data_IF_208424232682
#
_entry.id   IF_208424232682
#
_cell.length_a   1.000
_cell.length_b   1.000
_cell.length_c   1.000
_cell.angle_alpha   90.00
_cell.angle_beta   90.00
_cell.angle_gamma   90.00
#
_symmetry.space_group_name_H-M   'P 1'
#
loop_
_entity.id
_entity.type
_entity.pdbx_description
1 polymer ?
#
# COMPACT_ATOMS: atom_id res chain seq x y z
N UNK A 1 12.05 18.35 -43.76
CA UNK A 1 10.73 18.92 -43.15
C UNK A 1 11.08 17.49 -41.93
N UNK A 2 11.65 17.91 -40.79
CA UNK A 2 11.80 16.38 -40.25
C UNK A 2 10.44 16.86 -38.84
N UNK A 3 10.24 15.48 -39.47
CA UNK A 3 8.80 15.79 -38.11
C UNK A 3 9.80 15.00 -37.00
N UNK A 4 8.98 15.96 -35.88
CA UNK A 4 9.93 16.02 -34.61
C UNK A 4 8.87 15.28 -34.21
N UNK A 5 9.03 13.95 -33.67
CA UNK A 5 8.03 13.40 -32.76
C UNK A 5 8.79 13.53 -31.55
N UNK A 6 7.78 14.23 -30.70
CA UNK A 6 7.44 14.43 -28.99
C UNK A 6 7.52 13.50 -28.21
N UNK A 7 8.74 12.32 -28.30
CA UNK A 7 9.33 11.91 -27.06
C UNK A 7 8.42 12.04 -25.93
N UNK A 8 7.24 11.92 -25.28
CA UNK A 8 7.32 12.24 -24.14
C UNK A 8 8.06 11.20 -23.16
N UNK A 9 9.05 11.63 -22.84
CA UNK A 9 10.02 11.26 -21.72
C UNK A 9 9.05 10.52 -20.16
N UNK A 10 8.85 9.33 -20.29
CA UNK A 10 7.89 8.93 -18.99
C UNK A 10 8.97 9.90 -17.61
N UNK A 11 8.00 10.36 -16.94
CA UNK A 11 8.61 11.05 -15.95
C UNK A 11 9.24 9.84 -15.16
N UNK A 12 10.01 9.90 -14.10
CA UNK A 12 11.12 8.76 -13.10
C UNK A 12 10.03 8.70 -12.32
N UNK A 13 8.90 9.20 -11.44
CA UNK A 13 7.62 9.01 -10.71
C UNK A 13 6.37 8.84 -11.28
N UNK A 14 6.39 8.14 -12.70
CA UNK A 14 5.07 7.16 -13.16
C UNK A 14 5.61 5.52 -12.96
N UNK A 15 5.70 5.55 -11.43
CA UNK A 15 5.79 4.15 -10.83
C UNK A 15 4.35 3.45 -10.75
N UNK A 16 4.50 2.20 -10.95
CA UNK A 16 3.58 1.64 -10.84
C UNK A 16 2.17 2.30 -9.70
N UNK A 17 2.61 2.12 -8.56
CA UNK A 17 1.51 2.80 -7.56
C UNK A 17 0.97 4.08 -8.45
N UNK A 18 1.64 5.11 -8.98
CA UNK A 18 1.11 6.06 -9.80
C UNK A 18 0.00 6.20 -10.69
N UNK A 19 0.30 5.17 -11.45
CA UNK A 19 -0.48 4.87 -12.87
C UNK A 19 -1.61 4.50 -12.19
N UNK A 20 -1.55 3.48 -11.33
CA UNK A 20 -2.87 2.73 -10.77
C UNK A 20 -3.90 3.79 -9.97
N UNK A 21 -3.18 4.56 -9.28
CA UNK A 21 -3.81 5.83 -7.91
C UNK A 21 -4.46 6.47 -9.24
N UNK A 22 -3.65 6.94 -10.29
CA UNK A 22 -4.47 8.19 -11.30
C UNK A 22 -5.57 7.30 -11.71
N UNK A 23 -5.34 6.03 -12.40
CA UNK A 23 -6.80 5.44 -12.61
C UNK A 23 -7.77 5.08 -11.45
N UNK A 24 -7.51 4.90 -10.53
CA UNK A 24 -8.51 4.86 -9.22
C UNK A 24 -8.89 6.21 -9.26
N UNK A 25 -8.77 7.50 -9.17
CA UNK A 25 -8.85 8.52 -9.09
C UNK A 25 -10.13 9.21 -10.50
N UNK A 26 -9.99 8.87 -11.02
CA UNK A 26 -10.80 8.86 -12.86
C UNK A 26 -11.92 8.51 -12.18
N UNK A 27 -12.02 6.70 -11.45
CA UNK A 27 -12.98 6.09 -11.19
C UNK A 27 -13.84 6.82 -10.21
N UNK A 28 -13.26 7.30 -9.46
CA UNK A 28 -13.98 8.07 -8.03
C UNK A 28 -14.46 9.31 -8.25
N UNK A 29 -14.17 10.16 -9.08
CA UNK A 29 -14.01 11.12 -9.90
C UNK A 29 -15.82 10.72 -11.01
N UNK A 30 -15.71 9.78 -11.40
CA UNK A 30 -17.18 9.29 -12.08
C UNK A 30 -18.23 8.76 -11.01
N UNK A 31 -17.57 8.06 -10.03
CA UNK A 31 -19.00 7.31 -9.02
C UNK A 31 -19.11 9.00 -8.00
N UNK A 32 -18.71 9.46 -7.57
CA UNK A 32 -18.71 11.03 -6.78
C UNK A 32 -18.41 12.24 -7.30
N UNK A 33 -18.74 12.71 -8.55
CA UNK A 33 -18.57 14.05 -9.30
C UNK A 33 -18.60 15.53 -8.76
N UNK A 34 -19.41 15.17 -7.51
CA UNK A 34 -19.53 16.67 -6.49
C UNK A 34 -18.50 16.43 -5.77
N UNK A 35 -18.09 15.40 -5.55
CA UNK A 35 -16.13 15.52 -4.23
C UNK A 35 -15.42 16.20 -5.30
N UNK A 36 -15.01 17.08 -4.02
CA UNK A 36 -13.64 17.91 -4.46
C UNK A 36 -12.38 16.53 -4.26
N UNK A 37 -11.76 15.40 -5.28
CA UNK A 37 -10.51 14.88 -5.01
C UNK A 37 -9.42 15.57 -4.94
N UNK A 38 -8.50 15.62 -4.59
CA UNK A 38 -7.13 16.49 -4.31
C UNK A 38 -6.12 14.99 -4.70
N UNK A 39 -5.53 14.38 -5.57
CA UNK A 39 -4.61 13.44 -5.83
C UNK A 39 -3.31 14.27 -5.84
N UNK A 40 -2.59 13.96 -4.53
CA UNK A 40 -1.19 14.32 -3.63
C UNK A 40 -0.14 13.57 -4.46
N UNK A 41 0.68 14.10 -5.87
CA UNK A 41 1.63 13.53 -6.39
C UNK A 41 2.82 13.70 -5.37
N UNK A 42 3.15 12.66 -4.77
CA UNK A 42 4.61 13.24 -3.65
C UNK A 42 5.68 12.23 -4.41
N UNK A 43 6.36 13.24 -4.61
CA UNK A 43 7.75 12.68 -5.60
C UNK A 43 9.46 12.94 -4.44
N UNK A 44 9.92 11.84 -4.56
CA UNK A 44 10.52 11.43 -3.61
C UNK A 44 12.03 11.40 -4.23
N UNK A 45 13.11 11.95 -4.52
CA UNK A 45 14.70 11.40 -4.84
C UNK A 45 15.03 10.45 -3.94
N UNK A 46 15.88 9.75 -5.06
CA UNK A 46 17.01 8.99 -4.25
C UNK A 46 17.82 10.10 -3.07
N UNK A 47 18.07 10.89 -2.92
CA UNK A 47 19.03 12.08 -2.04
C UNK A 47 17.84 12.22 -0.86
N UNK A 48 17.18 12.64 -1.30
CA UNK A 48 15.89 12.87 0.09
C UNK A 48 15.59 11.85 0.74
N UNK A 49 15.19 10.42 -0.14
CA UNK A 49 14.65 9.43 0.92
C UNK A 49 16.29 8.96 1.63
N UNK A 50 17.38 8.92 1.06
CA UNK A 50 18.84 8.66 1.87
C UNK A 50 18.69 9.42 2.90
N UNK A 51 19.05 11.04 2.99
CA UNK A 51 18.89 11.54 4.33
C UNK A 51 18.06 11.64 4.47
N UNK A 52 16.42 11.86 4.73
CA UNK A 52 15.59 11.63 5.58
C UNK A 52 15.81 10.37 6.32
N UNK A 53 16.01 8.85 5.24
CA UNK A 53 15.85 7.50 6.20
C UNK A 53 16.96 7.72 7.41
N UNK A 54 17.87 8.42 7.07
CA UNK A 54 19.39 8.64 8.28
C UNK A 54 19.58 9.27 9.13
N UNK A 55 18.85 10.23 9.07
CA UNK A 55 18.31 11.16 9.96
C UNK A 55 16.90 11.54 10.77
N UNK A 56 16.44 10.62 10.62
CA UNK A 56 14.59 10.57 11.11
C UNK A 56 14.28 9.46 10.76
N UNK A 57 14.09 8.65 9.66
CA UNK A 57 12.88 7.22 9.35
C UNK A 57 13.09 6.16 10.34
N UNK A 58 14.85 6.15 9.78
CA UNK A 58 14.88 4.59 10.87
C UNK A 58 15.21 4.62 12.52
N UNK A 59 15.18 5.83 12.89
CA UNK A 59 14.46 6.04 14.47
C UNK A 59 13.27 5.02 14.69
N UNK A 60 12.25 5.88 13.71
CA UNK A 60 10.72 5.32 13.55
C UNK A 60 10.96 3.65 13.33
N UNK A 61 11.47 3.26 12.78
CA UNK A 61 11.31 1.93 12.23
C UNK A 61 11.83 1.04 13.27
N UNK A 62 12.37 1.57 13.91
CA UNK A 62 13.17 0.80 14.61
C UNK A 62 12.02 0.35 15.78
N UNK A 63 11.95 -0.65 16.86
CA UNK A 63 12.80 -2.12 16.68
C UNK A 63 13.26 -2.96 15.83
N UNK A 64 11.85 -2.60 14.39
CA UNK A 64 12.04 -3.52 12.89
C UNK A 64 13.21 -3.00 12.23
N UNK A 65 14.10 -3.97 11.75
CA UNK A 65 15.31 -3.87 11.44
C UNK A 65 15.77 -4.60 9.86
N UNK A 66 14.47 -4.91 9.03
CA UNK A 66 14.40 -5.53 7.73
C UNK A 66 14.83 -4.77 6.53
N UNK A 67 14.95 -5.02 5.47
CA UNK A 67 14.69 -4.40 4.45
C UNK A 67 13.27 -4.16 3.73
N UNK A 68 12.55 -5.28 4.26
CA UNK A 68 11.18 -4.83 4.18
C UNK A 68 10.39 -4.13 5.24
N UNK A 69 11.18 -3.32 6.23
CA UNK A 69 10.74 -2.55 7.40
C UNK A 69 11.31 -1.46 7.08
N UNK A 70 12.13 -1.20 6.14
CA UNK A 70 12.92 -0.09 5.85
C UNK A 70 11.76 0.47 4.78
N UNK A 71 11.87 -0.29 3.59
CA UNK A 71 10.79 0.28 2.37
C UNK A 71 10.01 0.48 2.11
N UNK A 72 8.77 -0.16 3.37
CA UNK A 72 7.44 -0.14 3.87
C UNK A 72 7.10 1.72 4.74
N UNK A 73 8.44 1.40 5.59
CA UNK A 73 8.14 2.80 6.57
C UNK A 73 9.03 3.59 6.13
N UNK A 74 9.50 3.71 5.44
CA UNK A 74 9.97 5.34 4.01
C UNK A 74 8.91 5.49 3.49
N UNK A 75 8.18 4.45 2.50
CA UNK A 75 7.67 4.90 1.72
C UNK A 75 5.70 4.95 2.43
N UNK A 76 5.47 4.83 3.51
CA UNK A 76 4.54 5.30 4.64
C UNK A 76 4.61 6.16 5.12
N UNK A 77 5.92 6.99 5.67
CA UNK A 77 6.39 7.98 6.40
C UNK A 77 6.26 9.27 5.18
N UNK A 78 6.48 8.74 4.02
CA UNK A 78 6.31 9.87 2.79
C UNK A 78 5.14 10.32 2.28
N UNK A 79 4.52 9.40 2.47
CA UNK A 79 2.79 9.21 1.84
C UNK A 79 2.21 10.24 2.84
N UNK A 80 2.52 9.88 4.28
CA UNK A 80 2.12 10.47 5.43
C UNK A 80 2.05 12.01 5.32
N UNK A 81 3.13 12.33 5.12
CA UNK A 81 3.71 13.93 5.13
C UNK A 81 2.52 14.69 4.63
N UNK A 82 1.89 13.86 3.09
CA UNK A 82 0.97 14.42 2.48
C UNK A 82 1.35 15.49 1.57
N UNK A 83 2.99 15.99 1.58
CA UNK A 83 3.35 17.20 0.63
C UNK A 83 3.75 16.86 -0.54
N UNK A 84 2.96 17.43 -1.68
CA UNK A 84 3.49 16.99 -2.98
C UNK A 84 2.99 18.21 -4.10
N UNK A 85 2.70 17.49 -5.05
CA UNK A 85 1.88 18.33 -6.30
C UNK A 85 0.58 18.13 -6.05
N UNK A 86 -0.65 19.03 -6.71
CA UNK A 86 -2.08 18.43 -7.41
C UNK A 86 -1.74 18.60 -8.82
N UNK A 87 -2.35 18.11 -9.87
CA UNK A 87 -3.08 19.06 -10.84
C UNK A 87 -4.21 19.64 -10.70
N UNK A 88 -4.74 20.62 -10.75
CA UNK A 88 -5.42 21.01 -11.49
C UNK A 88 -5.86 22.08 -12.69
N UNK A 89 -6.67 21.82 -13.34
CA UNK A 89 -6.80 22.38 -14.64
C UNK A 89 -5.23 22.46 -15.81
N UNK A 90 -4.70 21.46 -15.47
CA UNK A 90 -3.87 20.82 -16.03
C UNK A 90 -2.26 21.19 -16.08
N UNK A 91 -2.61 22.41 -14.47
CA UNK A 91 -1.23 22.45 -13.88
C UNK A 91 -0.74 22.16 -12.39
N UNK A 92 0.45 21.57 -12.19
CA UNK A 92 0.86 20.95 -11.18
C UNK A 92 1.20 22.12 -10.12
N UNK A 93 0.48 22.04 -9.02
CA UNK A 93 0.28 23.16 -7.81
C UNK A 93 0.80 22.27 -6.47
N UNK A 94 2.08 23.02 -5.72
CA UNK A 94 2.64 22.25 -4.74
C UNK A 94 1.28 22.65 -3.90
N UNK A 95 1.16 21.47 -2.92
CA UNK A 95 0.46 21.08 -2.39
C UNK A 95 0.42 20.31 -1.29
N UNK A 96 0.00 20.84 0.38
CA UNK A 96 0.14 20.28 1.53
C UNK A 96 -1.20 19.71 2.02
N UNK A 97 -1.30 18.40 2.36
CA UNK A 97 -2.74 18.03 3.14
C UNK A 97 -2.37 18.28 4.67
N UNK A 98 -3.47 18.68 4.68
CA UNK A 98 -3.79 19.49 6.27
C UNK A 98 -4.57 18.57 7.22
N UNK A 99 -5.17 17.05 6.33
CA UNK A 99 -5.78 16.19 7.16
C UNK A 99 -4.87 15.82 8.74
N UNK A 100 -5.39 15.24 9.44
CA UNK A 100 -5.20 14.82 10.98
C UNK A 100 -5.39 13.38 11.05
N UNK A 101 -6.42 12.88 9.65
CA UNK A 101 -6.63 11.26 9.47
C UNK A 101 -6.32 11.30 8.66
N UNK A 102 -5.58 10.16 8.75
CA UNK A 102 -5.23 9.10 7.53
C UNK A 102 -5.83 7.52 7.43
N UNK A 103 -7.15 7.83 6.31
CA UNK A 103 -7.72 5.93 6.64
C UNK A 103 -6.54 4.91 5.69
N UNK A 104 -6.03 3.72 6.20
CA UNK A 104 -5.10 2.79 5.79
C UNK A 104 -6.03 1.42 5.16
N UNK A 105 -5.72 1.10 4.47
CA UNK A 105 -6.65 -0.45 4.01
C UNK A 105 -5.56 -1.47 4.31
N UNK A 106 -4.86 -1.10 5.56
CA UNK A 106 -4.09 -2.60 6.33
C UNK A 106 -5.18 -3.70 7.08
N UNK A 107 -5.07 -4.48 7.29
CA UNK A 107 -5.52 -5.64 7.53
C UNK A 107 -6.82 -6.25 6.87
N UNK A 108 -6.71 -5.79 5.30
CA UNK A 108 -7.73 -6.12 4.15
C UNK A 108 -6.95 -7.14 3.47
N UNK A 109 -5.46 -7.47 3.51
CA UNK A 109 -5.27 -8.78 2.92
C UNK A 109 -4.79 -9.73 3.55
N UNK A 110 -4.75 -9.32 4.95
CA UNK A 110 -4.42 -10.73 6.00
C UNK A 110 -5.67 -10.89 6.71
N UNK A 111 -6.79 -10.14 6.18
CA UNK A 111 -8.04 -11.24 6.48
C UNK A 111 -8.81 -11.24 5.33
N UNK A 112 -8.34 -11.23 4.31
CA UNK A 112 -9.17 -11.64 3.18
C UNK A 112 -8.80 -12.16 2.31
N UNK A 113 -7.45 -13.08 2.90
CA UNK A 113 -6.23 -13.69 1.35
C UNK A 113 -6.05 -12.92 0.52
N UNK A 114 -5.11 -12.05 0.69
CA UNK A 114 -4.80 -11.03 -0.39
C UNK A 114 -3.30 -11.32 -0.59
N UNK A 115 -2.30 -11.66 -0.11
CA UNK A 115 -0.66 -11.76 -0.26
C UNK A 115 -1.01 -13.43 -1.23
N UNK A 116 0.34 -13.19 -2.21
CA UNK A 116 0.17 -14.30 -2.96
C UNK A 116 0.73 -16.08 -2.01
N UNK A 117 1.59 -15.50 -0.75
CA UNK A 117 1.56 -16.59 -0.14
C UNK A 117 0.93 -17.35 0.54
N UNK A 118 -1.00 -16.99 0.61
CA UNK A 118 -1.92 -17.26 0.87
C UNK A 118 -1.75 -18.24 -0.19
N UNK A 119 -1.90 -17.95 -1.29
CA UNK A 119 -2.49 -19.21 -2.47
C UNK A 119 -1.03 -20.06 -2.56
N UNK A 120 -0.28 -19.67 -2.21
CA UNK A 120 1.10 -20.96 -1.80
C UNK A 120 0.46 -21.88 -0.74
N UNK A 121 0.53 -21.36 0.20
CA UNK A 121 -0.15 -22.06 1.55
C UNK A 121 -1.37 -22.64 1.46
N UNK A 122 -2.36 -22.14 0.81
CA UNK A 122 -3.23 -23.06 0.05
C UNK A 122 -3.14 -24.49 -1.05
N UNK A 123 -2.19 -23.99 -1.56
CA UNK A 123 -1.92 -25.12 -2.94
C UNK A 123 -1.37 -26.50 -2.11
N UNK A 124 0.09 -25.75 -0.59
CA UNK A 124 0.42 -26.58 -0.08
C UNK A 124 -0.14 -27.74 1.00
N UNK A 125 -1.45 -26.72 1.49
CA UNK A 125 -2.10 -27.17 2.78
C UNK A 125 -3.38 -26.79 2.82
N UNK A 126 -3.91 -26.85 1.80
CA UNK A 126 -5.86 -26.71 1.62
C UNK A 126 -6.18 -25.67 2.44
N UNK A 127 -7.64 -25.28 2.66
CA UNK A 127 -8.08 -24.62 3.24
C UNK A 127 -7.68 -24.24 4.43
N UNK A 128 -7.54 -25.53 5.27
CA UNK A 128 -7.18 -25.23 6.87
C UNK A 128 -5.90 -24.89 7.17
N UNK A 129 -4.89 -24.87 5.90
CA UNK A 129 -3.30 -24.46 6.24
C UNK A 129 -3.57 -23.02 5.86
N UNK A 130 -4.40 -22.54 4.86
CA UNK A 130 -4.63 -20.91 4.94
C UNK A 130 -5.54 -20.49 6.07
N UNK A 131 -6.44 -20.87 6.64
CA UNK A 131 -6.94 -20.94 7.82
C UNK A 131 -5.88 -20.23 9.12
N UNK A 132 -4.98 -21.22 9.62
CA UNK A 132 -4.22 -20.85 9.91
C UNK A 132 -2.90 -19.65 9.42
N UNK A 133 -2.53 -19.23 8.35
CA UNK A 133 -1.80 -18.85 7.86
C UNK A 133 -2.27 -17.19 8.13
N UNK A 134 -3.45 -17.18 8.20
CA UNK A 134 -4.66 -15.41 8.06
C UNK A 134 -4.67 -15.37 9.75
N UNK A 135 -5.07 -16.16 10.76
CA UNK A 135 -5.07 -16.53 11.71
C UNK A 135 -3.87 -15.77 12.45
N UNK A 136 -2.62 -16.61 12.10
CA UNK A 136 -1.41 -16.52 12.41
C UNK A 136 -0.74 -14.32 12.38
N UNK A 137 -1.08 -14.28 11.10
CA UNK A 137 -1.13 -12.95 10.17
C UNK A 137 -1.57 -12.52 11.09
N UNK A 138 -3.17 -12.11 11.72
CA UNK A 138 -4.08 -10.98 12.16
C UNK A 138 -3.30 -10.98 13.67
N UNK A 139 -3.16 -12.51 14.73
CA UNK A 139 -2.11 -12.01 15.74
C UNK A 139 -1.04 -11.54 16.01
N UNK A 140 -0.28 -11.26 14.45
CA UNK A 140 1.12 -10.84 14.76
C UNK A 140 1.08 -8.88 14.10
N UNK A 141 -0.11 -8.61 13.76
CA UNK A 141 -0.01 -7.54 12.90
C UNK A 141 0.37 -6.24 13.57
N UNK A 142 -0.20 -6.36 14.83
CA UNK A 142 0.12 -5.32 15.69
C UNK A 142 1.76 -4.87 15.96
N UNK A 143 2.44 -6.08 15.66
CA UNK A 143 3.85 -6.48 15.94
C UNK A 143 5.06 -5.87 14.59
N UNK A 144 3.90 -6.11 13.63
CA UNK A 144 4.77 -6.48 12.06
C UNK A 144 4.16 -5.46 11.21
N UNK A 145 3.06 -5.13 11.39
CA UNK A 145 2.51 -3.39 10.53
C UNK A 145 2.22 -2.45 11.47
N UNK A 146 1.25 -2.61 12.73
CA UNK A 146 0.75 -1.84 13.17
C UNK A 146 1.69 -0.78 14.07
N UNK A 147 2.76 -1.21 14.82
CA UNK A 147 3.80 -0.56 15.65
C UNK A 147 4.62 0.50 14.48
N UNK A 148 4.98 0.00 13.13
CA UNK A 148 5.79 0.84 12.44
C UNK A 148 5.19 1.99 11.78
N UNK A 149 3.49 1.65 11.43
CA UNK A 149 3.07 2.35 10.70
C UNK A 149 2.52 3.49 11.40
N UNK A 150 2.38 2.98 12.37
CA UNK A 150 1.80 4.51 13.99
C UNK A 150 3.07 5.23 14.32
N UNK A 151 4.34 4.61 14.31
CA UNK A 151 5.35 5.95 14.74
C UNK A 151 5.34 6.75 13.53
N UNK A 152 5.63 5.81 12.24
CA UNK A 152 5.63 6.62 11.17
C UNK A 152 5.00 7.89 10.29
N UNK A 153 3.53 7.64 11.23
CA UNK A 153 2.24 8.31 10.63
C UNK A 153 2.44 9.40 11.51
N UNK A 154 2.27 9.05 12.93
CA UNK A 154 2.43 10.14 13.82
C UNK A 154 3.56 11.27 14.46
N UNK A 155 4.68 10.62 13.23
CA UNK A 155 5.75 11.91 13.21
C UNK A 155 5.33 12.95 12.45
N UNK A 156 4.28 13.07 11.88
CA UNK A 156 3.34 13.83 11.05
C UNK A 156 2.60 14.57 11.65
N UNK A 157 2.20 13.94 13.43
CA UNK A 157 1.13 15.02 13.98
C UNK A 157 -0.75 14.30 13.00
N UNK A 158 -0.42 13.46 12.61
CA UNK A 158 -1.27 12.35 12.09
C UNK A 158 -2.05 11.40 12.58
N UNK A 159 -3.11 10.65 12.96
CA UNK A 159 -3.57 9.24 13.11
C UNK A 159 -4.18 8.84 12.10
N UNK A 160 -3.60 7.07 12.06
CA UNK A 160 -3.82 6.11 11.36
C UNK A 160 -5.43 5.67 12.16
N UNK A 161 -6.88 5.53 10.65
CA UNK A 161 -7.57 5.24 11.35
C UNK A 161 -7.62 3.22 9.95
N UNK A 162 -8.10 2.47 10.94
CA UNK A 162 -7.67 1.07 10.26
C UNK A 162 -9.55 0.45 9.80
N UNK A 163 -10.12 0.82 8.58
CA UNK A 163 -11.30 0.24 8.92
C UNK A 163 -11.34 -0.99 8.83
N UNK A 164 -10.53 -1.91 8.43
CA UNK A 164 -10.55 -3.41 7.76
C UNK A 164 -10.66 -4.10 9.28
N UNK A 165 -9.75 -3.11 10.53
CA UNK A 165 -9.46 -3.72 11.70
C UNK A 165 -10.05 -3.33 12.81
N UNK A 166 -11.38 -3.13 12.00
CA UNK A 166 -12.82 -2.54 13.45
C UNK A 166 -13.39 -3.61 13.73
N UNK A 167 -13.20 -3.59 15.38
CA UNK A 167 -14.08 -4.80 15.78
C UNK A 167 -15.13 -5.74 15.18
N UNK A 168 -16.19 -4.92 14.86
CA UNK A 168 -17.25 -5.27 14.21
C UNK A 168 -17.24 -6.25 12.75
N UNK A 169 -15.97 -5.47 11.98
CA UNK A 169 -15.65 -5.97 10.57
C UNK A 169 -14.69 -6.99 10.83
N UNK A 170 -14.22 -7.04 11.46
CA UNK A 170 -12.86 -8.56 12.72
C UNK A 170 -14.48 -9.55 12.92
N UNK A 171 -15.02 -9.19 13.35
CA UNK A 171 -16.17 -10.11 13.59
C UNK A 171 -16.73 -10.75 13.15
N UNK A 172 -17.08 -10.06 11.95
CA UNK A 172 -18.02 -10.34 10.86
C UNK A 172 -16.90 -11.82 10.35
N UNK A 173 -15.79 -11.14 9.25
CA UNK A 173 -14.73 -11.80 8.23
C UNK A 173 -14.63 -13.13 9.50
N UNK A 174 -13.96 -12.83 10.78
CA UNK A 174 -13.99 -14.10 11.43
C UNK A 174 -15.32 -15.33 11.26
N UNK A 175 -16.34 -14.82 11.33
CA UNK A 175 -17.52 -15.78 11.76
C UNK A 175 -17.97 -15.88 9.72
N UNK A 176 -17.18 -15.64 9.09
CA UNK A 176 -17.44 -15.91 7.46
C UNK A 176 -16.38 -17.59 7.47
N UNK A 177 -17.01 -18.66 7.02
CA UNK A 177 -16.27 -19.19 6.16
C UNK A 177 -14.90 -18.63 5.31
N UNK A 178 -13.45 -19.15 5.30
CA UNK A 178 -12.87 -18.98 4.18
C UNK A 178 -12.93 -19.04 2.92
N UNK A 179 -14.06 -19.62 2.06
CA UNK A 179 -14.18 -19.92 0.88
C UNK A 179 -14.94 -18.60 0.12
N UNK A 180 -15.96 -17.83 1.46
CA UNK A 180 -16.85 -17.21 1.25
C UNK A 180 -15.64 -15.80 1.23
N UNK A 181 -14.48 -15.69 1.80
CA UNK A 181 -13.51 -14.68 1.68
C UNK A 181 -12.85 -14.54 0.52
N UNK A 182 -12.28 -15.55 -0.20
CA UNK A 182 -11.38 -15.72 -1.09
C UNK A 182 -11.73 -17.25 -1.58
N UNK A 183 -11.26 -17.04 -2.95
CA UNK A 183 -11.62 -18.44 -3.84
C UNK A 183 -10.21 -18.71 -4.56
N UNK A 184 -9.14 -19.42 -4.00
CA UNK A 184 -7.80 -19.71 -4.58
C UNK A 184 -7.32 -20.96 -5.27
N UNK A 185 -8.78 -21.19 -5.81
CA UNK A 185 -8.46 -21.81 -7.13
C UNK A 185 -8.96 -21.10 -8.33
N UNK A 186 -9.42 -19.69 -8.58
CA UNK A 186 -9.75 -19.19 -9.83
C UNK A 186 -7.96 -18.42 -9.96
N UNK A 187 -7.99 -17.64 -10.84
CA UNK A 187 -6.67 -17.03 -11.18
C UNK A 187 -6.64 -15.55 -10.48
N UNK A 188 -5.01 -15.37 -10.50
CA UNK A 188 -4.75 -14.19 -9.44
C UNK A 188 -4.96 -13.12 -9.75
N UNK A 189 -5.59 -12.29 -8.77
CA UNK A 189 -6.80 -11.27 -9.38
C UNK A 189 -8.02 -11.13 -9.19
N UNK A 190 -8.13 -12.41 -9.37
CA UNK A 190 -9.96 -13.06 -9.05
C UNK A 190 -9.65 -13.45 -7.80
N UNK A 191 -9.56 -14.65 -7.61
CA UNK A 191 -9.71 -14.75 -6.11
C UNK A 191 -9.66 -14.62 -4.76
N UNK A 192 -8.27 -13.88 -4.91
CA UNK A 192 -7.79 -13.38 -3.47
C UNK A 192 -8.66 -12.19 -3.21
N UNK A 193 -9.00 -12.10 -1.94
CA UNK A 193 -10.30 -10.96 -1.58
C UNK A 193 -11.41 -10.88 -2.53
N UNK A 194 -11.60 -12.17 -2.72
CA UNK A 194 -13.17 -12.25 -3.18
C UNK A 194 -14.75 -11.34 -3.27
N UNK A 195 -14.67 -11.54 -1.33
CA UNK A 195 -15.99 -10.81 -0.96
C UNK A 195 -15.34 -9.65 -1.27
N UNK A 196 -13.99 -8.67 -0.90
CA UNK A 196 -14.48 -7.38 -0.91
C UNK A 196 -14.19 -6.87 -2.71
N UNK A 197 -13.73 -7.55 -3.21
CA UNK A 197 -13.93 -7.51 -4.70
C UNK A 197 -15.52 -7.41 -5.07
N UNK A 198 -16.14 -8.02 -4.90
CA UNK A 198 -17.83 -8.57 -4.68
C UNK A 198 -18.27 -7.13 -4.52
N UNK A 199 -18.11 -6.75 -3.12
CA UNK A 199 -18.44 -5.23 -2.27
C UNK A 199 -18.01 -4.08 -3.25
N UNK A 200 -16.65 -4.01 -3.62
CA UNK A 200 -16.09 -3.32 -4.68
C UNK A 200 -17.07 -2.69 -6.18
N UNK A 201 -17.63 -4.35 -6.82
CA UNK A 201 -18.62 -3.43 -7.63
C UNK A 201 -20.18 -3.39 -7.29
N UNK A 202 -20.53 -4.40 -5.76
CA UNK A 202 -21.78 -3.21 -5.90
C UNK A 202 -21.59 -2.02 -5.32
N UNK A 203 -21.20 -1.51 -4.98
CA UNK A 203 -20.51 0.25 -5.05
C UNK A 203 -19.80 0.87 -6.18
N UNK A 204 -20.14 0.10 -7.18
CA UNK A 204 -19.73 0.73 -8.95
C UNK A 204 -18.14 0.77 -9.13
N UNK A 205 -17.18 -0.17 -8.10
CA UNK A 205 -15.72 0.37 -8.84
C UNK A 205 -15.69 -0.89 -9.84
N UNK A 206 -14.99 -0.38 -11.14
CA UNK A 206 -14.58 -1.96 -11.77
C UNK A 206 -13.20 -2.37 -11.47
N UNK A 207 -12.24 -1.09 -12.27
CA UNK A 207 -11.17 -1.55 -12.51
C UNK A 207 -10.51 -1.60 -11.21
N UNK A 208 -10.30 -0.62 -9.62
CA UNK A 208 -10.11 -1.28 -8.66
C UNK A 208 -10.71 -2.44 -7.97
N UNK A 209 -11.52 -2.71 -8.09
CA UNK A 209 -12.12 -4.39 -7.98
C UNK A 209 -11.44 -5.52 -8.74
N UNK A 210 -10.80 -5.19 -9.69
CA UNK A 210 -10.22 -6.27 -10.37
C UNK A 210 -8.45 -6.57 -10.39
N UNK A 211 -7.80 -4.84 -9.86
CA UNK A 211 -6.80 -5.07 -9.58
C UNK A 211 -6.32 -6.45 -8.77
N UNK A 212 -4.94 -7.07 -8.98
CA UNK A 212 -3.95 -7.96 -8.21
C UNK A 212 -3.34 -7.34 -7.05
N UNK A 213 -3.30 -7.48 -5.98
CA UNK A 213 -2.60 -7.04 -5.15
C UNK A 213 -1.34 -6.75 -5.39
N UNK A 214 -0.68 -5.65 -5.48
CA UNK A 214 0.96 -5.21 -5.62
C UNK A 214 1.21 -4.60 -4.01
N UNK A 215 2.45 -4.87 -3.45
CA UNK A 215 2.81 -4.50 -2.40
C UNK A 215 3.16 -2.96 -2.29
N UNK A 216 3.52 -1.98 -1.77
CA UNK A 216 3.56 -0.71 -1.91
C UNK A 216 5.03 -0.22 -1.76
N UNK A 217 5.85 -1.05 -1.65
CA UNK A 217 7.43 -1.16 -1.51
C UNK A 217 7.83 -1.22 -3.17
N UNK A 218 7.11 -2.35 -3.57
CA UNK A 218 7.19 -2.64 -5.58
C UNK A 218 6.48 -1.33 -6.23
N UNK A 219 5.40 -1.10 -5.73
CA UNK A 219 4.79 0.06 -6.05
C UNK A 219 4.97 1.64 -6.79
N UNK A 220 5.57 1.70 -5.22
CA UNK A 220 6.35 3.16 -5.25
C UNK A 220 7.75 2.99 -5.74
N UNK A 221 8.14 1.43 -6.32
CA UNK A 221 9.26 1.59 -6.49
C UNK A 221 10.54 1.75 -5.80
N UNK A 222 10.47 2.12 -4.37
CA UNK A 222 11.23 2.58 -3.21
C UNK A 222 12.68 0.93 -3.05
N UNK A 223 11.49 -0.14 -3.41
CA UNK A 223 12.50 -1.47 -2.84
C UNK A 223 13.37 -1.71 -4.53
N UNK A 224 13.37 -0.65 -5.71
CA UNK A 224 14.60 -0.73 -6.75
C UNK A 224 15.56 0.71 -6.26
N UNK A 225 15.10 1.68 -5.65
CA UNK A 225 16.11 2.62 -5.63
C UNK A 225 17.14 2.15 -5.13
N UNK A 226 17.43 0.94 -4.41
CA UNK A 226 18.14 0.93 -3.40
C UNK A 226 18.38 -0.83 -3.51
N UNK A 227 19.92 -1.49 -3.00
CA UNK A 227 20.30 -2.80 -3.57
C UNK A 227 19.66 -3.47 -3.92
N UNK A 228 19.53 -4.04 -5.13
CA UNK A 228 18.36 -4.84 -5.95
C UNK A 228 19.19 -6.48 -5.12
N UNK A 229 20.39 -6.64 -4.56
CA UNK A 229 20.74 -7.87 -3.97
C UNK A 229 20.17 -7.99 -2.80
N UNK A 230 19.57 -7.29 -2.01
CA UNK A 230 19.39 -8.20 -0.19
C UNK A 230 17.83 -8.45 -0.61
N UNK A 231 17.47 -9.45 0.23
CA UNK A 231 16.33 -9.86 0.65
C UNK A 231 15.32 -9.10 1.58
N UNK A 232 14.30 -9.05 1.36
CA UNK A 232 13.12 -8.57 2.41
C UNK A 232 13.35 -9.14 3.91
N UNK A 233 14.00 -10.28 3.68
CA UNK A 233 14.05 -10.57 5.05
C UNK A 233 15.53 -10.46 5.44
N UNK A 234 16.45 -9.66 5.04
CA UNK A 234 17.35 -9.39 5.39
C UNK A 234 17.44 -8.28 6.47
N UNK A 235 18.39 -8.37 7.60
CA UNK A 235 18.86 -6.78 8.13
C UNK A 235 19.70 -5.96 7.16
N UNK A 236 18.57 -4.73 7.37
CA UNK A 236 18.61 -3.81 6.88
C UNK A 236 19.96 -2.49 7.65
N UNK A 237 21.14 -3.01 6.91
CA UNK A 237 22.43 -2.07 7.50
C UNK A 237 22.08 -0.83 6.97
N UNK A 238 21.31 -0.18 6.56
CA UNK A 238 20.34 1.41 6.10
C UNK A 238 20.08 1.66 7.06
N UNK A 239 19.57 1.22 7.66
CA UNK A 239 18.70 1.46 9.57
C UNK A 239 19.72 1.57 10.10
N UNK A 240 20.69 1.00 10.35
CA UNK A 240 22.33 0.79 11.56
C UNK A 240 22.22 2.59 11.98
N UNK A 241 21.70 3.46 12.97
CA UNK A 241 22.40 4.20 13.86
C UNK A 241 23.72 3.81 14.00
N UNK A 242 24.50 4.28 12.91
CA UNK A 242 26.08 4.55 13.66
C UNK A 242 25.86 5.24 15.00
#
# INVERSE_FOLDING_TARGET
MGNAASSSTASPFDVPDRVTGRAGLEELQVLNPERKWNFVEINVTQEELQETRRGRICHLVYPLETVLDDSIGCAVWFAARGRGFITESGEGRAFTSRAKIILTGIGADEQLAGYSRHRVRFKTSGPEGLLQELSMELSRISTRNLGRDDRVIADHSKEARFPYLDEAVVSLLNSLPVWTKADLTLPRGVGEKLLLRLAAKQMGLTQSAVLPKRAMQFGSRIAKMEDTREKASDKCTRLLTA
#
